data_IF_391884560598
#
_entry.id   IF_391884560598
#
_cell.length_a   1.000
_cell.length_b   1.000
_cell.length_c   1.000
_cell.angle_alpha   90.00
_cell.angle_beta   90.00
_cell.angle_gamma   90.00
#
_symmetry.space_group_name_H-M   'P 1'
#
loop_
_entity.id
_entity.type
_entity.pdbx_description
1 polymer ?
#
# COMPACT_ATOMS: atom_id res chain seq x y z
N UNK A 1 17.87 29.81 -0.08
CA UNK A 1 16.50 29.35 -0.70
C UNK A 1 15.67 30.56 -0.27
N UNK A 2 15.19 31.38 -1.52
CA UNK A 2 14.45 32.17 -1.45
C UNK A 2 13.41 32.28 -0.35
N UNK A 3 12.50 33.21 -0.21
CA UNK A 3 11.55 32.98 0.93
C UNK A 3 10.10 32.79 0.03
N UNK A 4 9.77 31.62 0.87
CA UNK A 4 8.46 31.31 -0.18
C UNK A 4 7.92 30.38 1.40
N UNK A 5 6.47 30.37 1.06
CA UNK A 5 5.78 29.25 2.20
C UNK A 5 5.66 28.23 2.24
N UNK A 6 5.43 27.17 2.99
CA UNK A 6 4.94 25.65 3.16
C UNK A 6 3.37 25.83 2.94
N UNK A 7 2.65 25.17 2.28
CA UNK A 7 1.39 24.82 2.25
C UNK A 7 0.64 23.45 1.81
N UNK A 8 0.07 23.17 3.20
CA UNK A 8 -0.84 21.86 3.09
C UNK A 8 -1.86 21.84 2.40
N UNK A 9 -2.37 21.33 1.77
CA UNK A 9 -3.86 21.08 1.19
C UNK A 9 -4.42 19.25 1.41
N UNK A 10 -5.50 19.67 1.90
CA UNK A 10 -5.84 17.63 1.81
C UNK A 10 -6.92 17.54 0.88
N UNK A 11 -6.58 16.76 -0.03
CA UNK A 11 -7.79 16.71 -1.10
C UNK A 11 -8.45 15.08 -0.21
N UNK A 12 -9.50 15.31 -1.34
CA UNK A 12 -10.90 14.55 -1.01
C UNK A 12 -10.97 13.19 -1.87
N UNK A 13 -10.37 13.30 -3.15
CA UNK A 13 -9.96 11.77 -4.02
C UNK A 13 -8.44 12.01 -4.61
N UNK A 14 -7.69 10.91 -4.73
CA UNK A 14 -6.38 10.82 -5.74
C UNK A 14 -6.63 11.92 -7.04
N UNK A 15 -8.02 11.87 -7.59
CA UNK A 15 -8.10 11.87 -8.90
C UNK A 15 -8.24 13.75 -8.53
N UNK A 16 -8.09 14.47 -7.64
CA UNK A 16 -7.72 16.03 -7.31
C UNK A 16 -6.26 16.20 -7.69
N UNK A 17 -5.17 15.47 -7.69
CA UNK A 17 -4.08 16.21 -7.77
C UNK A 17 -3.64 15.59 -9.26
N UNK A 18 -3.16 16.25 -10.11
CA UNK A 18 -2.29 15.81 -11.12
C UNK A 18 -1.44 14.89 -10.77
N UNK A 19 -2.11 13.98 -12.01
CA UNK A 19 -1.30 12.67 -12.04
C UNK A 19 0.22 12.40 -12.59
N UNK A 20 0.63 13.57 -13.56
CA UNK A 20 1.88 13.76 -13.35
C UNK A 20 3.06 13.88 -12.30
N UNK A 21 2.66 15.25 -11.68
CA UNK A 21 2.75 15.41 -10.11
C UNK A 21 3.06 14.52 -9.28
N UNK A 22 1.99 13.99 -9.16
CA UNK A 22 1.98 12.91 -8.13
C UNK A 22 3.49 11.38 -8.53
N UNK A 23 3.02 11.12 -9.97
CA UNK A 23 3.90 9.88 -10.39
C UNK A 23 5.76 10.63 -10.38
N UNK A 24 5.63 11.59 -10.78
CA UNK A 24 7.09 12.11 -10.29
C UNK A 24 7.68 12.05 -9.12
N UNK A 25 7.02 12.75 -8.08
CA UNK A 25 6.97 12.86 -6.82
C UNK A 25 7.43 11.15 -6.37
N UNK A 26 6.36 10.02 -6.94
CA UNK A 26 6.64 8.38 -6.63
C UNK A 26 7.83 8.51 -7.27
N UNK A 27 8.46 8.58 -8.49
CA UNK A 27 9.58 8.03 -9.12
C UNK A 27 10.66 8.77 -8.39
N UNK A 28 10.90 9.71 -8.01
CA UNK A 28 11.75 10.27 -6.96
C UNK A 28 11.92 9.32 -5.86
N UNK A 29 11.34 8.56 -5.81
CA UNK A 29 11.41 7.50 -4.10
C UNK A 29 12.63 6.28 -4.41
N UNK A 30 12.88 6.28 -5.55
CA UNK A 30 13.87 4.94 -6.14
C UNK A 30 13.71 3.63 -5.70
N UNK A 31 14.06 2.66 -4.92
CA UNK A 31 13.89 1.22 -4.91
C UNK A 31 12.82 0.94 -4.02
N UNK A 32 12.09 1.98 -3.44
CA UNK A 32 10.83 2.21 -2.43
C UNK A 32 10.13 2.85 -2.85
N UNK A 33 10.02 3.11 -4.37
CA UNK A 33 8.57 3.45 -5.29
C UNK A 33 7.94 1.92 -5.05
N UNK A 34 6.63 1.94 -5.10
CA UNK A 34 5.81 0.55 -5.57
C UNK A 34 4.61 1.00 -6.53
N UNK A 35 4.05 0.14 -7.38
CA UNK A 35 3.12 0.26 -8.32
C UNK A 35 1.98 0.28 -7.50
N UNK A 36 1.82 0.13 -6.19
CA UNK A 36 0.46 0.40 -5.66
C UNK A 36 0.65 1.72 -5.14
N UNK A 37 1.37 2.64 -5.03
CA UNK A 37 1.56 4.01 -4.78
C UNK A 37 1.13 4.99 -6.05
N UNK A 38 0.70 4.09 -7.37
CA UNK A 38 0.84 4.80 -8.65
C UNK A 38 -0.30 5.36 -8.31
N UNK A 39 -0.36 7.09 -9.24
CA UNK A 39 -1.47 7.50 -9.24
C UNK A 39 -3.09 6.85 -9.95
N UNK A 40 -2.15 6.30 -10.76
CA UNK A 40 -3.65 5.04 -11.65
C UNK A 40 -4.18 4.07 -10.39
N UNK A 41 -3.35 3.61 -9.53
CA UNK A 41 -3.68 2.80 -9.02
C UNK A 41 -4.62 2.89 -7.98
N UNK A 42 -4.74 4.21 -7.01
CA UNK A 42 -5.21 4.60 -6.27
C UNK A 42 -6.27 5.45 -6.89
N UNK A 43 -6.92 5.95 -7.79
CA UNK A 43 -7.68 6.20 -8.79
C UNK A 43 -8.09 5.09 -8.94
N UNK A 44 -8.00 3.68 -9.23
CA UNK A 44 -8.38 2.51 -9.70
C UNK A 44 -9.21 2.09 -8.25
N UNK A 45 -8.64 2.16 -7.27
CA UNK A 45 -8.89 1.64 -5.97
C UNK A 45 -10.54 2.28 -5.47
N UNK A 46 -10.63 3.79 -5.77
CA UNK A 46 -11.35 4.58 -5.65
C UNK A 46 -12.80 4.69 -6.42
N UNK A 47 -12.51 4.43 -7.45
CA UNK A 47 -13.08 5.00 -9.00
C UNK A 47 -13.85 3.55 -8.99
N UNK A 48 -13.67 2.01 -8.50
CA UNK A 48 -14.04 1.07 -8.71
C UNK A 48 -15.01 0.98 -7.57
N UNK A 49 -14.77 1.60 -6.83
CA UNK A 49 -15.85 1.60 -4.99
C UNK A 49 -15.21 0.77 -4.16
N UNK A 50 -13.80 0.06 -4.48
CA UNK A 50 -12.95 -0.71 -3.45
C UNK A 50 -12.84 -0.58 -1.98
N UNK A 51 -11.83 1.11 -2.64
CA UNK A 51 -11.55 1.79 -1.23
C UNK A 51 -12.41 3.08 -1.00
N UNK A 52 -13.68 3.43 0.04
CA UNK A 52 -13.78 3.92 -0.32
C UNK A 52 -14.55 4.33 1.22
N UNK A 53 -15.54 5.62 1.59
CA UNK A 53 -16.08 6.14 2.92
C UNK A 53 -16.95 4.55 3.19
N UNK A 54 -17.73 3.89 2.38
CA UNK A 54 -18.79 2.58 2.38
C UNK A 54 -17.68 1.59 2.78
N UNK A 55 -16.47 1.59 2.19
CA UNK A 55 -15.98 0.27 2.72
C UNK A 55 -14.79 0.40 3.66
N UNK A 56 -15.21 1.69 4.52
CA UNK A 56 -14.66 1.98 5.99
C UNK A 56 -12.70 2.92 5.51
N UNK A 57 -12.63 2.97 4.08
CA UNK A 57 -11.71 4.04 3.93
C UNK A 57 -12.18 5.35 3.52
N UNK A 58 -12.09 5.99 4.17
CA UNK A 58 -11.98 7.59 3.86
C UNK A 58 -11.19 8.58 3.56
N UNK A 59 -10.82 8.75 1.63
CA UNK A 59 -9.75 9.55 1.44
C UNK A 59 -9.55 10.82 2.26
N UNK A 60 -8.07 10.97 2.66
CA UNK A 60 -7.90 12.33 2.49
C UNK A 60 -6.25 12.48 1.90
N UNK A 61 -5.84 13.16 1.01
CA UNK A 61 -4.69 13.12 0.45
C UNK A 61 -3.68 14.60 0.48
N UNK A 62 -3.20 14.49 1.50
CA UNK A 62 -2.28 15.66 2.04
C UNK A 62 -1.30 15.91 1.13
N UNK A 63 -1.02 17.02 0.33
CA UNK A 63 -0.16 17.93 -0.05
C UNK A 63 0.71 18.88 0.38
N UNK A 64 1.67 18.85 0.39
CA UNK A 64 2.57 19.64 0.48
C UNK A 64 3.53 20.07 -0.60
N UNK A 65 2.78 21.98 -0.46
CA UNK A 65 3.80 22.36 -1.91
C UNK A 65 4.49 23.65 -0.83
N UNK A 66 5.83 23.92 -2.14
CA UNK A 66 5.92 25.16 -1.71
C UNK A 66 5.69 26.49 -2.56
N UNK A 67 5.24 27.31 -2.13
CA UNK A 67 5.01 28.23 -2.72
C UNK A 67 5.73 29.76 -2.90
N UNK A 68 6.90 30.13 -3.86
CA UNK A 68 7.54 31.28 -3.80
C UNK A 68 7.03 32.35 -3.91
N UNK A 69 7.29 33.58 -3.52
CA UNK A 69 6.58 35.05 -3.46
C UNK A 69 6.84 35.32 -5.31
N UNK A 70 7.21 34.68 -6.09
CA UNK A 70 7.32 34.76 -7.77
C UNK A 70 7.64 33.05 -8.33
N UNK A 71 6.89 32.92 -9.37
CA UNK A 71 7.01 31.48 -9.58
C UNK A 71 6.23 30.91 -9.61
N UNK A 72 5.99 29.63 -10.06
CA UNK A 72 5.04 29.15 -10.09
C UNK A 72 4.99 27.95 -8.84
N UNK A 73 4.03 27.01 -7.93
CA UNK A 73 3.91 26.56 -7.06
C UNK A 73 4.45 25.05 -7.12
N UNK A 74 5.40 24.51 -6.30
CA UNK A 74 6.23 23.35 -6.22
C UNK A 74 5.28 22.25 -5.84
N UNK A 75 4.96 21.16 -5.97
CA UNK A 75 4.58 19.95 -4.81
C UNK A 75 5.76 19.03 -4.73
N UNK A 76 6.24 19.38 -3.20
CA UNK A 76 7.16 18.88 -2.61
C UNK A 76 6.99 17.60 -1.74
N UNK A 77 5.88 17.24 -1.25
CA UNK A 77 5.10 15.64 -1.31
C UNK A 77 4.11 15.50 -0.79
N UNK A 78 3.15 14.25 -1.02
CA UNK A 78 2.30 13.90 -1.22
C UNK A 78 2.37 12.44 0.27
N UNK A 79 0.94 11.76 0.40
CA UNK A 79 0.50 10.99 0.44
C UNK A 79 -0.93 10.53 0.26
N UNK A 80 -1.35 9.15 0.62
CA UNK A 80 -2.17 8.61 0.59
C UNK A 80 -2.88 7.91 1.94
N UNK A 81 -3.57 9.13 2.68
CA UNK A 81 -4.10 8.89 3.85
C UNK A 81 -5.75 8.78 3.94
N UNK A 82 -6.05 7.89 4.84
CA UNK A 82 -7.13 6.95 5.21
C UNK A 82 -8.11 7.41 6.34
N UNK A 83 -9.02 7.86 6.50
CA UNK A 83 -9.53 7.65 8.00
C UNK A 83 -10.37 6.72 8.29
N UNK A 84 -10.08 5.80 9.09
CA UNK A 84 -10.57 4.82 9.33
C UNK A 84 -11.37 4.11 10.70
N UNK A 85 -12.72 3.63 10.92
CA UNK A 85 -13.33 3.65 11.82
C UNK A 85 -12.99 1.83 12.22
N UNK A 86 -12.25 1.19 11.64
CA UNK A 86 -11.84 -0.30 11.63
C UNK A 86 -10.79 -0.76 11.28
N UNK A 87 -9.92 -1.79 11.86
CA UNK A 87 -8.82 -2.12 10.72
C UNK A 87 -8.49 -2.93 9.75
N UNK A 88 -10.30 -3.10 9.19
CA UNK A 88 -10.00 -4.67 8.09
C UNK A 88 -9.66 -3.72 6.80
N UNK A 89 -8.98 -4.49 6.73
CA UNK A 89 -8.56 -4.78 4.82
C UNK A 89 -6.74 -3.68 5.49
N UNK A 90 -6.56 -2.92 6.66
CA UNK A 90 -5.25 -2.75 6.51
C UNK A 90 -3.82 -4.10 6.76
N UNK A 91 -4.30 -5.12 6.67
CA UNK A 91 -3.50 -6.66 7.07
C UNK A 91 -2.64 -6.15 8.62
N UNK A 92 -2.86 -5.29 9.55
CA UNK A 92 -2.36 -5.04 10.62
C UNK A 92 -3.38 -4.61 11.80
N UNK A 93 -3.66 -5.48 12.38
CA UNK A 93 -5.06 -5.10 13.37
C UNK A 93 -4.31 -4.81 14.93
N UNK A 94 -5.48 -3.58 14.96
CA UNK A 94 -5.34 -2.67 16.11
C UNK A 94 -5.98 -3.35 17.43
N UNK A 95 -6.70 -4.66 17.33
CA UNK A 95 -7.43 -4.87 17.68
C UNK A 95 -7.27 -4.54 19.91
N UNK A 96 -5.80 -5.19 20.00
CA UNK A 96 -5.17 -4.53 21.64
C UNK A 96 -5.35 -2.88 21.89
N UNK A 97 -5.06 -2.07 20.99
CA UNK A 97 -5.25 -1.29 21.41
C UNK A 97 -6.55 -0.26 21.42
N UNK A 98 -7.41 -0.96 20.29
CA UNK A 98 -8.98 -0.64 20.69
C UNK A 98 -9.51 -1.17 21.75
N UNK A 99 -9.58 -2.06 22.31
CA UNK A 99 -9.80 -2.88 23.45
C UNK A 99 -9.47 -1.97 24.45
N UNK A 100 -7.78 -1.84 24.88
CA UNK A 100 -7.47 -0.78 25.78
C UNK A 100 -8.05 0.85 25.99
N UNK A 101 -8.15 1.42 24.70
CA UNK A 101 -8.99 2.40 24.83
C UNK A 101 -10.26 2.26 25.07
N UNK A 102 -10.90 1.30 24.72
CA UNK A 102 -12.70 1.42 25.40
C UNK A 102 -12.78 0.99 26.70
N UNK A 103 -12.05 0.02 27.42
CA UNK A 103 -11.53 -0.02 29.15
C UNK A 103 -11.36 0.85 29.29
N UNK A 104 -11.01 2.19 28.96
CA UNK A 104 -10.58 3.53 29.73
C UNK A 104 -11.52 4.45 28.91
N UNK A 105 -12.50 4.59 28.77
CA UNK A 105 -13.41 5.17 27.71
C UNK A 105 -13.28 6.30 26.99
N UNK A 106 -12.27 5.50 26.02
CA UNK A 106 -11.48 6.77 25.31
C UNK A 106 -11.58 6.29 23.99
N UNK A 107 -12.41 6.69 22.81
CA UNK A 107 -12.57 6.53 21.61
C UNK A 107 -11.52 6.09 20.87
N UNK A 108 -10.82 4.62 20.32
CA UNK A 108 -9.66 4.65 19.39
C UNK A 108 -10.21 5.15 18.04
N UNK A 109 -11.47 4.99 17.74
CA UNK A 109 -11.69 5.24 16.08
C UNK A 109 -12.42 6.96 16.55
N UNK A 110 -12.55 7.66 14.63
CA UNK A 110 -11.33 7.57 13.98
C UNK A 110 -10.13 7.45 13.92
N UNK A 111 -9.59 6.77 13.41
CA UNK A 111 -7.56 6.83 13.23
C UNK A 111 -7.43 7.49 11.85
N UNK A 112 -5.99 7.88 11.37
CA UNK A 112 -5.40 8.22 10.48
C UNK A 112 -4.65 7.02 10.04
N UNK A 113 -4.59 6.67 8.74
CA UNK A 113 -3.33 5.68 7.86
C UNK A 113 -3.01 5.99 7.10
N UNK A 114 -2.09 6.18 6.84
CA UNK A 114 -0.69 6.21 5.64
C UNK A 114 -0.73 4.81 4.76
N UNK A 115 -1.12 4.27 3.85
CA UNK A 115 -1.04 3.26 3.29
C UNK A 115 -1.47 2.84 1.97
N UNK A 116 -1.27 2.38 0.88
CA UNK A 116 -1.98 1.61 -0.19
C UNK A 116 -3.57 0.60 0.11
N UNK A 117 -4.59 0.46 -0.17
CA UNK A 117 -5.66 0.32 -0.08
C UNK A 117 -5.44 -1.17 -0.39
N UNK A 118 -5.74 -2.05 0.88
CA UNK A 118 -5.46 -3.44 1.08
C UNK A 118 -4.04 -4.19 0.44
N UNK A 119 -2.86 -3.71 1.01
CA UNK A 119 -2.03 -3.94 0.05
C UNK A 119 -0.98 -3.80 1.25
N UNK A 120 -0.41 -5.39 1.94
CA UNK A 120 0.62 -5.40 3.23
C UNK A 120 2.49 -4.98 2.02
N UNK A 121 2.66 -4.30 1.04
CA UNK A 121 3.65 -4.57 0.45
C UNK A 121 4.53 -2.93 0.88
N UNK A 122 5.67 -3.24 1.53
CA UNK A 122 6.35 -2.83 1.53
C UNK A 122 7.12 -1.18 0.76
N UNK A 123 7.55 0.06 0.97
CA UNK A 123 7.44 0.69 0.04
C UNK A 123 7.50 2.49 0.60
N UNK A 124 7.63 3.01 -0.14
CA UNK A 124 7.35 4.98 0.19
C UNK A 124 5.80 5.06 0.40
N UNK A 125 5.24 5.99 1.73
CA UNK A 125 4.46 6.35 2.05
C UNK A 125 4.16 7.78 1.81
N UNK A 126 5.71 8.42 2.13
CA UNK A 126 5.38 10.49 2.30
C UNK A 126 6.21 9.60 1.03
N UNK A 127 5.69 10.07 0.04
CA UNK A 127 6.57 10.22 -1.44
C UNK A 127 6.49 12.14 -1.05
N UNK A 128 8.17 12.06 -1.21
CA UNK A 128 9.02 13.63 -1.30
C UNK A 128 9.83 13.61 -2.25
N UNK A 129 9.84 14.77 -2.24
CA UNK A 129 11.51 15.16 -3.13
C UNK A 129 12.68 14.82 -2.69
N UNK A 130 12.82 15.11 -1.34
CA UNK A 130 13.86 15.03 -0.63
C UNK A 130 13.76 14.69 1.03
N UNK A 131 14.79 14.72 2.16
CA UNK A 131 14.42 14.41 3.17
C UNK A 131 13.59 15.62 3.72
N UNK A 132 13.97 16.81 3.77
CA UNK A 132 13.51 17.99 4.06
C UNK A 132 11.85 18.11 4.16
N UNK A 133 11.40 18.24 2.82
CA UNK A 133 9.87 18.08 2.35
C UNK A 133 9.36 16.61 3.42
N UNK A 134 9.96 15.62 3.14
CA UNK A 134 9.51 14.06 3.96
C UNK A 134 8.94 14.53 5.48
N UNK A 135 10.58 15.01 6.30
CA UNK A 135 10.44 15.23 7.14
C UNK A 135 9.41 16.19 7.45
N UNK A 136 8.81 17.46 7.12
CA UNK A 136 7.82 18.66 6.94
C UNK A 136 6.43 17.92 6.53
N UNK A 137 6.34 17.10 5.73
CA UNK A 137 5.23 16.47 5.46
C UNK A 137 4.87 15.53 6.92
N UNK A 138 6.01 14.77 7.13
CA UNK A 138 5.23 13.81 8.59
C UNK A 138 4.83 14.65 9.55
N UNK A 139 5.83 16.17 10.18
CA UNK A 139 5.49 17.16 10.93
C UNK A 139 3.89 17.32 10.52
N UNK A 140 3.90 17.82 9.74
CA UNK A 140 2.20 18.33 9.28
C UNK A 140 0.95 17.35 9.27
N UNK A 141 1.09 16.33 9.58
CA UNK A 141 0.60 15.18 9.25
C UNK A 141 -0.16 14.57 10.99
N UNK A 142 0.86 14.60 11.87
CA UNK A 142 1.34 14.95 12.90
C UNK A 142 -0.14 15.73 13.72
N UNK A 143 0.57 17.37 13.22
CA UNK A 143 -0.59 18.07 13.53
C UNK A 143 -1.66 18.33 12.95
N UNK A 144 -1.79 17.76 11.46
CA UNK A 144 -2.73 18.04 11.59
C UNK A 144 -3.75 16.58 12.04
N UNK A 145 -3.55 15.62 12.44
CA UNK A 145 -4.38 14.59 13.50
C UNK A 145 -4.34 15.07 14.33
N UNK A 146 -3.71 15.78 15.22
CA UNK A 146 -4.17 16.48 16.62
C UNK A 146 -5.29 17.50 16.77
N UNK A 147 -4.85 18.09 15.19
CA UNK A 147 -6.28 19.54 14.91
C UNK A 147 -7.20 18.90 14.42
N UNK A 148 -7.50 17.37 14.09
CA UNK A 148 -8.69 16.56 13.17
C UNK A 148 -9.40 16.04 14.64
N UNK A 149 -8.46 16.15 15.87
CA UNK A 149 -9.28 15.17 16.98
C UNK A 149 -8.94 14.04 16.90
N UNK A 150 -8.23 13.06 15.86
CA UNK A 150 -8.09 11.95 15.46
C UNK A 150 -7.65 11.10 16.66
N UNK A 151 -7.77 10.18 17.39
CA UNK A 151 -7.17 9.32 18.29
C UNK A 151 -5.51 8.64 17.97
N UNK A 152 -5.80 8.52 16.38
CA UNK A 152 -3.78 8.23 16.18
C UNK A 152 -3.49 8.24 14.70
N UNK A 153 -2.28 8.04 14.46
CA UNK A 153 -1.33 8.57 12.92
C UNK A 153 -0.64 6.92 12.94
N UNK A 154 -0.86 6.43 11.66
CA UNK A 154 -0.67 5.25 11.40
C UNK A 154 -0.10 5.03 10.08
N UNK A 155 1.05 5.04 9.88
CA UNK A 155 2.05 4.54 8.83
C UNK A 155 2.28 3.05 8.75
N UNK A 156 1.65 2.38 7.58
CA UNK A 156 2.18 0.63 7.28
C UNK A 156 3.23 0.37 6.23
N UNK A 157 4.03 -0.12 6.58
CA UNK A 157 4.92 -0.97 5.54
C UNK A 157 6.04 -0.04 5.38
N UNK A 158 6.56 1.05 5.83
CA UNK A 158 7.23 2.07 5.95
C UNK A 158 8.44 1.82 4.64
N UNK A 159 9.27 2.86 4.10
CA UNK A 159 10.54 3.00 3.56
C UNK A 159 11.38 3.02 4.91
N UNK A 160 12.59 2.96 5.07
CA UNK A 160 13.63 3.14 5.93
C UNK A 160 13.32 5.23 6.15
N UNK A 161 13.35 5.45 4.44
CA UNK A 161 13.27 7.19 4.71
C UNK A 161 11.93 7.59 5.58
N UNK A 162 10.97 7.12 5.36
CA UNK A 162 9.78 7.18 5.70
C UNK A 162 10.02 6.87 7.48
N UNK A 163 10.41 6.14 7.73
CA UNK A 163 10.93 5.44 9.49
C UNK A 163 11.25 6.71 9.92
N UNK A 164 12.59 7.30 9.59
CA UNK A 164 13.44 8.23 10.05
C UNK A 164 12.46 9.48 10.24
N UNK A 165 11.58 10.50 9.12
CA UNK A 165 11.04 11.25 9.29
C UNK A 165 10.16 10.89 10.30
N UNK A 166 8.86 10.02 10.38
CA UNK A 166 8.38 9.67 11.41
C UNK A 166 8.99 9.60 12.77
N UNK A 167 10.29 9.21 12.91
CA UNK A 167 10.82 9.36 13.99
C UNK A 167 10.88 10.66 14.73
N UNK A 168 11.48 11.25 14.00
CA UNK A 168 11.51 12.77 14.10
C UNK A 168 10.42 13.63 14.22
N UNK A 169 9.14 13.58 13.93
CA UNK A 169 8.05 14.09 14.18
C UNK A 169 7.68 13.64 14.85
N UNK A 170 8.13 12.77 16.04
CA UNK A 170 7.56 11.95 17.27
C UNK A 170 7.00 11.00 17.09
N UNK A 171 7.00 10.04 16.10
CA UNK A 171 6.16 9.19 16.20
C UNK A 171 6.76 7.85 16.88
N UNK A 172 5.97 6.86 17.00
CA UNK A 172 6.95 5.60 17.91
C UNK A 172 7.00 4.14 16.72
N UNK A 173 7.98 3.73 16.81
CA UNK A 173 8.11 2.45 15.64
C UNK A 173 7.55 1.34 16.06
N UNK A 174 6.82 0.76 15.56
CA UNK A 174 5.90 -0.53 15.68
C UNK A 174 6.91 -1.73 14.52
N UNK A 175 7.28 -2.82 15.13
CA UNK A 175 7.81 -3.92 14.27
C UNK A 175 6.59 -4.93 13.90
N UNK A 176 6.61 -5.77 13.01
CA UNK A 176 6.35 -6.88 12.46
C UNK A 176 6.89 -7.79 11.62
N UNK A 177 6.69 -9.28 11.43
CA UNK A 177 7.26 -10.25 11.11
C UNK A 177 6.67 -10.11 9.73
N UNK A 178 7.57 -10.28 8.66
CA UNK A 178 7.25 -10.39 7.23
C UNK A 178 7.70 -11.64 6.85
N UNK A 179 7.57 -12.49 5.97
CA UNK A 179 8.18 -13.61 5.36
C UNK A 179 8.54 -13.44 4.12
N UNK A 180 9.49 -13.22 3.45
CA UNK A 180 9.77 -12.80 1.93
C UNK A 180 10.93 -13.98 1.59
N UNK A 181 10.47 -14.34 0.26
CA UNK A 181 11.16 -15.27 -0.34
C UNK A 181 11.51 -14.44 -1.53
N UNK A 182 13.10 -14.72 -1.42
CA UNK A 182 13.86 -13.19 -1.91
C UNK A 182 14.97 -14.66 -2.96
N UNK A 183 15.29 -14.50 -4.67
CA UNK A 183 15.71 -15.72 -4.89
C UNK A 183 17.48 -15.11 -4.36
N UNK A 184 18.35 -16.07 -4.82
CA UNK A 184 19.86 -15.72 -4.09
C UNK A 184 20.55 -14.94 -5.10
N UNK A 185 21.69 -13.99 -4.47
CA UNK A 185 21.83 -12.86 -5.65
C UNK A 185 22.23 -13.50 -7.20
N UNK A 186 22.62 -14.77 -7.04
CA UNK A 186 23.39 -15.64 -8.44
C UNK A 186 21.87 -16.19 -8.61
N UNK A 187 21.09 -15.52 -9.00
CA UNK A 187 19.46 -16.41 -9.32
C UNK A 187 19.57 -17.59 -9.85
N UNK A 188 18.58 -18.90 -9.26
CA UNK A 188 18.67 -19.83 -9.95
C UNK A 188 18.69 -19.91 -11.18
N UNK A 189 18.82 -20.93 -11.82
CA UNK A 189 18.93 -20.91 -13.55
C UNK A 189 17.73 -21.31 -13.58
N UNK A 190 17.21 -22.75 -13.24
CA UNK A 190 15.60 -23.45 -13.42
C UNK A 190 15.31 -24.14 -11.68
N UNK A 191 14.09 -24.53 -11.82
CA UNK A 191 13.69 -24.82 -11.09
C UNK A 191 14.48 -26.41 -10.54
N UNK A 192 15.48 -27.01 -11.23
CA UNK A 192 16.41 -28.32 -11.02
C UNK A 192 17.40 -27.81 -10.06
N UNK A 193 18.25 -26.51 -10.45
CA UNK A 193 19.21 -25.78 -9.37
C UNK A 193 18.39 -25.38 -8.23
N UNK A 194 17.19 -24.77 -7.98
CA UNK A 194 16.42 -24.63 -7.01
C UNK A 194 16.62 -25.65 -6.12
N UNK A 195 15.92 -27.08 -6.42
CA UNK A 195 15.91 -27.91 -5.84
C UNK A 195 17.23 -28.92 -5.63
N UNK A 196 18.30 -28.63 -5.95
CA UNK A 196 19.64 -29.13 -5.78
C UNK A 196 20.12 -28.54 -4.36
N UNK A 197 19.64 -27.48 -4.22
CA UNK A 197 19.89 -26.42 -3.17
C UNK A 197 18.88 -26.83 -1.91
N UNK A 198 18.02 -27.96 -1.95
CA UNK A 198 17.70 -28.33 -0.93
C UNK A 198 17.77 -29.84 -0.55
N UNK A 199 17.80 -30.58 0.93
CA UNK A 199 18.22 -31.60 1.30
C UNK A 199 17.49 -32.65 0.25
N UNK A 200 18.05 -33.45 0.72
CA UNK A 200 17.31 -34.97 -0.19
C UNK A 200 15.68 -35.47 0.17
N UNK A 201 15.67 -35.34 0.93
CA UNK A 201 13.87 -35.42 1.71
C UNK A 201 12.99 -34.47 0.74
N UNK A 202 13.65 -33.19 1.24
CA UNK A 202 12.43 -32.30 0.53
C UNK A 202 12.31 -32.10 -0.73
N UNK A 203 13.74 -32.48 -1.21
CA UNK A 203 13.37 -32.31 -2.92
C UNK A 203 13.35 -33.52 -3.84
N UNK A 204 12.87 -34.77 -2.60
CA UNK A 204 12.41 -36.11 -2.91
C UNK A 204 10.92 -35.82 -3.28
N UNK A 205 10.56 -35.52 -2.31
CA UNK A 205 8.99 -34.37 -1.41
C UNK A 205 8.22 -33.87 -2.63
N UNK A 206 9.00 -32.94 -3.25
CA UNK A 206 8.43 -31.96 -4.43
C UNK A 206 8.47 -32.52 -5.71
N UNK A 207 9.80 -33.08 -5.99
CA UNK A 207 9.82 -33.97 -7.36
C UNK A 207 8.37 -34.76 -7.14
N UNK A 208 8.28 -35.37 -6.26
CA UNK A 208 6.78 -36.59 -5.98
C UNK A 208 5.57 -35.85 -6.40
N UNK A 209 5.40 -34.56 -5.46
CA UNK A 209 4.19 -33.37 -5.74
C UNK A 209 4.11 -33.43 -7.31
N UNK A 210 5.10 -32.57 -7.44
CA UNK A 210 5.15 -32.15 -8.93
C UNK A 210 4.41 -33.38 -10.39
N UNK A 211 5.29 -34.40 -10.07
CA UNK A 211 4.54 -35.53 -10.40
C UNK A 211 2.82 -36.00 -11.09
N UNK A 212 2.52 -36.38 -9.47
CA UNK A 212 1.28 -36.02 -9.15
C UNK A 212 0.40 -34.83 -9.89
N UNK A 213 0.92 -33.68 -9.64
CA UNK A 213 0.29 -32.71 -10.75
C UNK A 213 0.18 -32.91 -12.17
N UNK A 214 1.58 -33.05 -12.83
CA UNK A 214 1.43 -33.60 -14.04
C UNK A 214 0.80 -34.66 -14.87
N UNK A 215 0.59 -36.12 -13.87
CA UNK A 215 0.22 -37.07 -14.14
C UNK A 215 -1.43 -36.92 -14.39
N UNK A 216 -1.72 -35.94 -13.25
CA UNK A 216 -3.32 -35.38 -13.35
C UNK A 216 -3.80 -34.49 -14.53
N UNK A 217 -2.56 -34.14 -15.39
CA UNK A 217 -2.88 -33.67 -16.78
C UNK A 217 -2.80 -32.38 -16.49
N UNK A 218 -2.35 -31.75 -15.52
CA UNK A 218 -2.63 -30.15 -15.01
C UNK A 218 -1.33 -29.45 -15.66
N UNK A 219 -1.68 -28.27 -16.29
CA UNK A 219 -1.17 -27.63 -17.23
C UNK A 219 -1.04 -25.98 -17.03
N UNK A 220 0.17 -25.50 -17.19
CA UNK A 220 0.44 -24.21 -16.73
C UNK A 220 0.47 -23.23 -18.18
N UNK A 221 -0.15 -22.23 -17.86
CA UNK A 221 -0.14 -20.84 -18.78
C UNK A 221 -0.05 -20.09 -18.09
N UNK A 222 1.41 -18.89 -18.75
CA UNK A 222 1.49 -17.98 -17.82
C UNK A 222 0.88 -17.18 -19.01
N UNK A 223 0.09 -15.40 -18.90
CA UNK A 223 -0.09 -14.71 -19.53
C UNK A 223 0.75 -13.31 -18.75
N UNK A 224 0.74 -12.28 -19.72
CA UNK A 224 1.36 -11.11 -18.86
C UNK A 224 0.81 -9.57 -19.98
N UNK A 225 0.81 -8.50 -19.13
CA UNK A 225 0.32 -7.37 -19.91
C UNK A 225 -1.48 -7.35 -20.91
N UNK A 226 -1.12 -7.53 -22.04
CA UNK A 226 -1.93 -7.55 -23.20
C UNK A 226 -2.02 -8.88 -23.69
N UNK A 227 -1.23 -9.96 -23.01
CA UNK A 227 -1.62 -10.96 -23.21
C UNK A 227 -2.67 -11.85 -22.51
N UNK A 228 -3.77 -10.68 -21.57
CA UNK A 228 -4.58 -11.31 -20.71
C UNK A 228 -5.70 -11.46 -20.95
N UNK A 229 -6.80 -12.18 -21.48
CA UNK A 229 -7.97 -11.48 -22.14
C UNK A 229 -8.39 -11.44 -21.21
N UNK A 230 -10.18 -10.90 -21.57
CA UNK A 230 -10.88 -10.69 -20.83
C UNK A 230 -11.26 -11.58 -19.92
N UNK A 231 -11.95 -13.11 -20.89
CA UNK A 231 -12.14 -14.18 -20.33
C UNK A 231 -11.08 -14.62 -19.11
N UNK A 232 -9.86 -14.01 -19.56
CA UNK A 232 -8.81 -14.70 -17.86
C UNK A 232 -9.18 -13.80 -16.52
N UNK A 233 -9.63 -12.64 -17.03
CA UNK A 233 -9.74 -11.47 -15.75
C UNK A 233 -11.10 -12.20 -15.14
N UNK A 234 -12.24 -12.47 -15.87
CA UNK A 234 -13.16 -13.15 -15.67
C UNK A 234 -13.03 -14.58 -15.15
N UNK A 235 -12.43 -15.26 -15.22
CA UNK A 235 -12.09 -16.55 -14.37
C UNK A 235 -10.85 -16.11 -13.28
N UNK A 236 -10.35 -15.43 -13.36
CA UNK A 236 -9.52 -14.81 -11.80
C UNK A 236 -10.46 -14.03 -11.08
N UNK A 237 -11.24 -13.04 -11.34
CA UNK A 237 -12.11 -12.55 -10.36
C UNK A 237 -12.98 -13.54 -9.68
N UNK A 238 -13.60 -14.51 -10.34
CA UNK A 238 -14.62 -15.60 -9.40
C UNK A 238 -13.40 -16.71 -8.74
N UNK A 239 -12.17 -17.03 -9.11
CA UNK A 239 -11.70 -17.83 -8.01
C UNK A 239 -11.38 -16.65 -6.55
N UNK A 240 -10.81 -15.15 -7.07
CA UNK A 240 -10.65 -14.31 -5.95
C UNK A 240 -11.69 -14.33 -5.06
N UNK A 241 -13.22 -14.08 -5.75
CA UNK A 241 -14.56 -13.87 -4.69
C UNK A 241 -14.55 -15.10 -4.35
N UNK A 242 -14.82 -15.82 -5.26
CA UNK A 242 -15.24 -17.50 -4.40
C UNK A 242 -14.37 -18.12 -2.73
N UNK A 243 -12.56 -17.69 -2.93
CA UNK A 243 -12.10 -17.44 -1.71
C UNK A 243 -12.59 -16.59 -0.53
N UNK A 244 -12.43 -15.57 -1.06
CA UNK A 244 -13.52 -14.63 0.12
C UNK A 244 -14.82 -15.09 1.10
N UNK A 245 -15.79 -15.77 0.39
CA UNK A 245 -17.14 -16.20 0.57
C UNK A 245 -16.82 -17.65 1.29
N UNK A 246 -15.52 -18.71 0.99
CA UNK A 246 -15.28 -19.65 1.60
C UNK A 246 -14.83 -19.22 2.84
N UNK A 247 -14.21 -18.40 3.04
CA UNK A 247 -13.96 -17.89 4.47
C UNK A 247 -14.88 -17.07 4.75
N UNK A 248 -16.13 -16.82 4.15
CA UNK A 248 -17.39 -15.80 5.21
C UNK A 248 -16.88 -14.50 4.83
N UNK A 249 -15.89 -14.04 4.64
CA UNK A 249 -15.89 -12.38 3.95
C UNK A 249 -16.41 -11.79 2.53
N UNK A 250 -16.82 -10.36 2.73
CA UNK A 250 -17.07 -10.28 1.17
C UNK A 250 -15.47 -9.97 0.78
N UNK A 251 -15.37 -10.41 -0.67
CA UNK A 251 -14.34 -9.19 -1.32
C UNK A 251 -14.10 -8.41 -0.99
N UNK A 252 -13.09 -7.31 -0.83
CA UNK A 252 -12.43 -6.04 -0.90
C UNK A 252 -12.43 -5.13 -2.10
N UNK A 253 -11.72 -6.13 -3.20
CA UNK A 253 -11.95 -5.76 -4.34
C UNK A 253 -12.98 -5.92 -5.47
N UNK A 254 -13.51 -4.59 -6.14
CA UNK A 254 -14.46 -5.09 -7.08
C UNK A 254 -14.01 -6.14 -8.36
N UNK A 255 -14.81 -6.18 -9.27
CA UNK A 255 -14.54 -6.84 -10.33
C UNK A 255 -13.84 -5.38 -11.45
N UNK A 256 -14.31 -4.24 -11.16
CA UNK A 256 -14.16 -3.25 -11.60
C UNK A 256 -12.82 -2.44 -11.41
N UNK A 257 -12.53 -3.24 -10.70
CA UNK A 257 -11.06 -2.79 -10.24
C UNK A 257 -10.00 -3.26 -10.90
N UNK A 258 -10.09 -4.88 -11.39
CA UNK A 258 -9.13 -5.17 -11.88
C UNK A 258 -9.17 -4.52 -13.93
N UNK A 259 -10.42 -4.60 -13.81
CA UNK A 259 -10.99 -3.91 -15.31
C UNK A 259 -10.04 -2.39 -16.08
N UNK A 260 -9.58 -2.06 -14.38
CA UNK A 260 -9.25 -0.57 -14.38
C UNK A 260 -7.85 -1.10 -14.37
N UNK A 261 -7.25 -2.18 -13.82
CA UNK A 261 -6.17 -2.43 -13.68
C UNK A 261 -5.53 -3.00 -15.18
N UNK A 262 -6.14 -3.63 -16.26
CA UNK A 262 -5.63 -4.30 -17.43
C UNK A 262 -5.07 -3.36 -18.24
#
# INVERSE_FOLDING_TARGET
MSAGDYVIEVHDAPLDIDRHDWNTLLAAQGDDATPFMRHEYLAAMHESGSATPETGWTPRFPTLWWQPRHGTRELLGACALYLKNHSYGEYVFDHAWAHAYRQHGVPYYPKALVAPPFTPVPGARLLARDATARHALAQALVAWSEQSGLSSLHLLFDSQADVLACRDAGLMLRHNVQFHWTNRPDAYRDFEDFLASLNQDKRKKIRQERRKVAQAGVVFRWSRGSDITAADWDFFYRCYERTYYEHGNAPYLTRDFFQRMA
#
